data_IF_714695931627
#
_entry.id   IF_714695931627
#
_cell.length_a   1.000
_cell.length_b   1.000
_cell.length_c   1.000
_cell.angle_alpha   90.00
_cell.angle_beta   90.00
_cell.angle_gamma   90.00
#
_symmetry.space_group_name_H-M   'P 1'
#
loop_
_entity.id
_entity.type
_entity.pdbx_description
1 polymer ?
#
# COMPACT_ATOMS: atom_id res chain seq x y z
N UNK A 1 10.45 -15.09 1.50
CA UNK A 1 9.46 -14.21 1.99
C UNK A 1 8.50 -14.79 2.99
N UNK A 2 8.38 -13.76 3.52
CA UNK A 2 6.99 -13.85 5.00
C UNK A 2 5.68 -13.17 4.26
N UNK A 3 4.92 -13.90 5.00
CA UNK A 3 3.50 -13.47 4.34
C UNK A 3 3.30 -11.65 4.86
N UNK A 4 4.02 -11.15 5.62
CA UNK A 4 4.11 -10.29 5.71
C UNK A 4 4.89 -9.32 4.49
N UNK A 5 5.89 -9.87 4.31
CA UNK A 5 6.54 -9.25 3.17
C UNK A 5 5.71 -9.04 1.89
N UNK A 6 5.14 -10.28 1.55
CA UNK A 6 4.39 -9.93 1.00
C UNK A 6 3.19 -9.28 0.73
N UNK A 7 2.45 -9.26 1.87
CA UNK A 7 1.64 -8.09 2.20
C UNK A 7 2.15 -6.74 1.85
N UNK A 8 3.34 -6.24 2.19
CA UNK A 8 3.87 -5.01 2.12
C UNK A 8 3.99 -4.63 0.52
N UNK A 9 4.39 -5.85 -0.20
CA UNK A 9 4.95 -5.46 -1.58
C UNK A 9 3.34 -4.99 -1.92
N UNK A 10 2.53 -6.19 -2.03
CA UNK A 10 0.44 -6.02 -2.37
C UNK A 10 0.61 -4.38 -2.33
N UNK A 11 0.56 -3.88 -0.98
CA UNK A 11 0.29 -2.34 -0.71
C UNK A 11 0.99 -1.66 -1.70
N UNK A 12 2.31 -1.60 -1.56
CA UNK A 12 2.92 -0.55 -2.14
C UNK A 12 2.65 -0.70 -3.91
N UNK A 13 2.34 -2.21 -4.38
CA UNK A 13 1.79 -1.81 -5.97
C UNK A 13 0.15 -1.32 -5.63
N UNK A 14 -0.54 -1.54 -5.41
CA UNK A 14 -1.83 -0.79 -4.69
C UNK A 14 -2.01 0.88 -4.66
N UNK A 15 -1.03 1.41 -3.97
CA UNK A 15 -0.43 2.67 -3.87
C UNK A 15 0.10 3.04 -5.87
N UNK A 16 0.88 2.63 -5.86
CA UNK A 16 1.55 3.05 -7.62
C UNK A 16 -0.01 3.11 -7.96
N UNK A 17 -0.33 2.23 -8.08
CA UNK A 17 -1.51 2.11 -9.42
C UNK A 17 -2.82 3.69 -9.37
N UNK A 18 -3.27 3.19 -7.52
CA UNK A 18 -4.28 4.62 -7.19
C UNK A 18 -3.20 5.60 -7.93
N UNK A 19 -2.29 6.15 -7.31
CA UNK A 19 -1.86 7.12 -7.83
C UNK A 19 -1.36 7.78 -9.30
N UNK A 20 -1.45 6.59 -10.19
CA UNK A 20 -1.64 6.52 -11.67
C UNK A 20 -2.58 6.94 -11.98
N UNK A 21 -3.40 6.70 -11.26
CA UNK A 21 -5.13 6.97 -11.89
C UNK A 21 -5.39 8.26 -11.15
N UNK A 22 -4.88 8.36 -10.38
CA UNK A 22 -5.24 9.92 -9.58
C UNK A 22 -5.96 9.35 -8.50
N UNK A 23 -6.36 8.27 -8.17
CA UNK A 23 -7.01 7.92 -6.98
C UNK A 23 -5.89 8.24 -5.69
N UNK A 24 -6.07 9.36 -5.06
CA UNK A 24 -4.49 9.71 -3.99
C UNK A 24 -5.57 9.55 -2.71
N UNK A 25 -6.94 9.85 -2.42
CA UNK A 25 -7.51 9.35 -1.25
C UNK A 25 -7.17 7.86 -1.02
N UNK A 26 -7.41 7.13 -1.80
CA UNK A 26 -7.23 5.40 -1.73
C UNK A 26 -5.78 4.98 -1.31
N UNK A 27 -4.70 5.69 -2.13
CA UNK A 27 -3.64 5.68 -1.93
C UNK A 27 -3.05 5.88 -0.49
N UNK A 28 -3.56 7.32 -0.04
CA UNK A 28 -3.13 7.79 1.48
C UNK A 28 -3.95 6.68 2.03
N UNK A 29 -5.26 5.87 2.03
CA UNK A 29 -5.48 5.05 2.63
C UNK A 29 -5.10 3.87 2.83
N UNK A 30 -4.46 3.53 1.70
CA UNK A 30 -3.69 2.72 1.69
C UNK A 30 -1.80 2.50 1.96
N UNK A 31 -1.26 3.67 2.45
CA UNK A 31 -0.28 4.14 2.67
C UNK A 31 -0.80 3.63 4.54
N UNK A 32 -1.68 4.57 4.91
CA UNK A 32 -1.96 4.33 6.45
C UNK A 32 -1.93 2.82 6.81
N UNK A 33 -2.71 1.91 6.28
CA UNK A 33 -2.52 0.94 6.22
C UNK A 33 -1.03 -0.06 6.37
N UNK A 34 -0.59 0.50 5.15
CA UNK A 34 1.58 -0.31 5.16
C UNK A 34 2.23 0.46 6.60
N UNK A 35 1.45 1.55 7.17
CA UNK A 35 2.37 1.78 8.07
C UNK A 35 1.79 1.49 9.57
N UNK A 36 0.82 0.26 9.43
CA UNK A 36 0.33 -0.16 10.27
C UNK A 36 1.25 -1.34 10.48
N UNK A 37 1.25 -2.18 9.30
CA UNK A 37 1.43 -3.57 8.82
C UNK A 37 3.16 -3.39 8.97
N UNK A 38 3.81 -2.23 9.36
CA UNK A 38 5.35 -1.96 9.61
C UNK A 38 5.68 -1.90 10.87
N UNK A 39 4.67 -1.09 11.83
CA UNK A 39 4.75 -0.75 12.78
C UNK A 39 4.75 -2.46 13.62
#
# INVERSE_FOLDING_TARGET
MTEKDKLIFRIKSLIFKCRERGKFNLALRLKDKLDRVLI
#
